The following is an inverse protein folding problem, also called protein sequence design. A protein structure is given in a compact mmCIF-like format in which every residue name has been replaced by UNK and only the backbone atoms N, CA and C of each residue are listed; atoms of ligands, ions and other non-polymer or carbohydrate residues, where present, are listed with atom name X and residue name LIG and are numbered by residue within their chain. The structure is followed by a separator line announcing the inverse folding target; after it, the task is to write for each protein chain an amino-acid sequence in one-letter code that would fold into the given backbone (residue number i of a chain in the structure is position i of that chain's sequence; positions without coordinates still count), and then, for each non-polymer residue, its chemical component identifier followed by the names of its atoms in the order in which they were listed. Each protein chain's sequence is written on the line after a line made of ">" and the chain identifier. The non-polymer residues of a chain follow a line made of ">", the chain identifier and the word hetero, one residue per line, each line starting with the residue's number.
data_IF_907757429361
#
_entry.id   IF_907757429361
#
_cell.length_a   1.000
_cell.length_b   1.000
_cell.length_c   1.000
_cell.angle_alpha   90.00
_cell.angle_beta   90.00
_cell.angle_gamma   90.00
#
_symmetry.space_group_name_H-M   'P 1'
#
loop_
_entity.id
_entity.type
_entity.pdbx_description
1 polymer ?
#
# COMPACT_ATOMS: atom_id res chain seq x y z
N UNK A 1 -14.19 -20.97 13.47
CA UNK A 1 -12.23 -21.10 13.77
C UNK A 1 -11.80 -19.64 14.75
N UNK A 2 -11.25 -19.54 15.44
CA UNK A 2 -10.82 -18.32 16.17
C UNK A 2 -9.46 -18.43 16.08
N UNK A 3 -8.79 -16.82 15.31
CA UNK A 3 -7.64 -16.73 15.36
C UNK A 3 -7.15 -14.63 16.23
N UNK A 4 -6.52 -14.92 16.11
CA UNK A 4 -5.75 -13.98 17.08
C UNK A 4 -4.23 -13.26 16.96
N UNK A 5 -3.97 -11.66 16.59
CA UNK A 5 -3.28 -11.49 16.24
C UNK A 5 -2.78 -9.56 15.92
N UNK A 6 -1.55 -9.26 15.60
CA UNK A 6 -1.17 -7.59 15.50
C UNK A 6 -1.45 -7.66 14.25
N UNK A 7 -2.57 -7.09 13.49
CA UNK A 7 -2.78 -6.80 12.34
C UNK A 7 -1.47 -5.88 11.57
N UNK A 8 -0.93 -6.36 10.42
CA UNK A 8 -0.13 -6.34 9.69
C UNK A 8 -0.66 -5.77 8.25
N UNK A 9 0.15 -5.42 7.36
CA UNK A 9 -0.61 -5.16 6.05
C UNK A 9 -0.24 -6.62 5.40
N UNK A 10 -1.42 -6.90 4.72
CA UNK A 10 -2.00 -7.88 4.46
C UNK A 10 -0.75 -8.40 3.11
N UNK A 11 0.01 -9.85 3.10
CA UNK A 11 1.04 -10.44 1.87
C UNK A 11 -0.18 -10.87 0.81
N UNK A 12 0.33 -10.44 -0.35
CA UNK A 12 -0.03 -10.92 -1.96
C UNK A 12 0.60 -11.17 -2.76
N UNK A 13 -0.11 -11.95 -3.34
CA UNK A 13 0.53 -12.93 -4.46
C UNK A 13 -0.21 -12.41 -5.39
N UNK A 14 0.38 -12.39 -7.00
CA UNK A 14 0.01 -11.90 -8.36
C UNK A 14 -0.49 -13.44 -8.81
N UNK A 15 -1.20 -13.38 -8.82
CA UNK A 15 -2.32 -14.86 -9.13
C UNK A 15 -3.36 -13.96 -10.65
N UNK A 16 -3.75 -15.17 -11.27
CA UNK A 16 -5.10 -14.41 -12.31
C UNK A 16 -5.84 -13.83 -11.82
N UNK A 17 -6.55 -14.14 -10.37
CA UNK A 17 -7.07 -13.31 -9.23
C UNK A 17 -6.15 -13.30 -8.03
N UNK A 18 -5.73 -11.91 -7.56
CA UNK A 18 -4.84 -11.50 -6.45
C UNK A 18 -5.36 -12.64 -4.77
N UNK A 19 -4.15 -13.04 -4.55
CA UNK A 19 -4.68 -13.59 -3.33
C UNK A 19 -3.94 -12.87 -1.97
N UNK A 20 -4.68 -12.95 -1.06
CA UNK A 20 -4.25 -12.39 0.25
C UNK A 20 -4.29 -13.43 1.28
N UNK A 21 -3.35 -12.70 2.35
CA UNK A 21 -3.35 -13.64 3.49
C UNK A 21 -2.64 -12.61 4.43
N UNK A 22 -3.45 -12.90 5.60
CA UNK A 22 -3.04 -12.13 6.97
C UNK A 22 -2.54 -12.93 8.06
N UNK A 23 -1.15 -12.66 8.41
CA UNK A 23 -0.09 -13.26 9.23
C UNK A 23 -1.13 -12.97 10.61
N UNK A 24 -1.68 -13.83 11.44
CA UNK A 24 -1.64 -13.85 13.04
C UNK A 24 -0.67 -14.62 14.01
N UNK A 25 0.72 -14.18 13.67
CA UNK A 25 1.88 -14.64 14.32
C UNK A 25 1.96 -16.41 14.65
N UNK A 26 0.74 -16.74 15.20
CA UNK A 26 1.02 -18.31 15.22
C UNK A 26 0.04 -19.20 14.35
N UNK A 27 -0.86 -17.98 13.27
CA UNK A 27 -1.85 -18.99 12.15
C UNK A 27 -1.43 -17.50 11.38
N UNK A 28 -2.20 -18.45 9.60
CA UNK A 28 -2.17 -17.44 8.62
C UNK A 28 -2.86 -18.14 7.83
N UNK A 29 -4.13 -16.89 7.71
CA UNK A 29 -4.87 -16.81 7.25
C UNK A 29 -4.81 -16.62 5.82
N UNK A 30 -5.66 -17.66 4.85
CA UNK A 30 -6.07 -17.11 3.47
C UNK A 30 -7.42 -16.35 3.27
N UNK A 31 -7.17 -15.38 3.29
CA UNK A 31 -8.73 -14.23 3.40
C UNK A 31 -9.28 -14.56 1.74
N UNK A 32 -9.27 -14.60 0.61
CA UNK A 32 -9.69 -15.55 -0.09
C UNK A 32 -10.76 -16.47 -0.12
N UNK A 33 -10.28 -17.37 1.19
CA UNK A 33 -11.15 -18.33 1.34
C UNK A 33 -12.32 -17.94 2.13
N UNK A 34 -12.02 -17.34 2.94
CA UNK A 34 -12.98 -16.20 3.83
C UNK A 34 -14.26 -15.47 3.28
N UNK A 35 -14.03 -15.53 1.64
CA UNK A 35 -14.97 -14.69 0.32
C UNK A 35 -16.27 -15.25 0.52
N UNK A 36 -17.78 -14.79 1.02
CA UNK A 36 -18.85 -15.28 1.10
C UNK A 36 -19.37 -15.78 2.33
N UNK A 37 -18.22 -15.87 3.21
CA UNK A 37 -18.32 -16.17 4.62
C UNK A 37 -18.69 -14.99 5.69
N UNK A 38 -19.26 -15.29 6.50
CA UNK A 38 -19.60 -14.10 7.64
C UNK A 38 -18.10 -14.40 8.87
N UNK A 39 -17.98 -12.94 8.78
CA UNK A 39 -16.49 -12.79 9.72
C UNK A 39 -16.66 -11.92 10.76
N UNK A 40 -16.47 -12.47 12.48
CA UNK A 40 -16.15 -11.18 13.35
C UNK A 40 -14.80 -11.20 13.59
N UNK A 41 -14.54 -9.73 13.22
CA UNK A 41 -13.59 -8.93 13.72
C UNK A 41 -14.00 -8.19 15.62
N UNK A 42 -12.74 -8.13 16.38
CA UNK A 42 -12.53 -7.64 17.37
C UNK A 42 -11.62 -7.70 18.12
N UNK A 43 -11.63 -5.74 18.21
CA UNK A 43 -10.14 -5.23 19.11
C UNK A 43 -10.38 -5.54 20.30
N UNK A 44 -8.83 -6.40 20.29
CA UNK A 44 -8.42 -7.06 21.88
C UNK A 44 -7.46 -5.84 22.34
N UNK A 45 -6.09 -5.62 21.90
CA UNK A 45 -5.15 -4.72 22.71
C UNK A 45 -4.59 -3.82 21.73
N UNK A 46 -3.57 -3.39 21.56
CA UNK A 46 -2.41 -2.32 20.57
C UNK A 46 -0.90 -3.52 20.74
N UNK A 47 -0.37 -3.86 20.09
CA UNK A 47 0.86 -3.85 19.45
C UNK A 47 1.85 -2.99 18.64
N UNK A 48 2.58 -2.24 19.23
CA UNK A 48 3.82 -1.79 18.56
C UNK A 48 4.79 -2.63 17.38
N UNK A 49 4.65 -2.14 16.68
CA UNK A 49 5.68 -2.94 15.46
C UNK A 49 7.37 -2.78 15.14
N UNK A 50 7.52 -2.19 16.43
CA UNK A 50 9.09 -1.97 16.46
C UNK A 50 9.45 -2.65 18.35
N UNK A 51 8.72 -2.24 18.73
CA UNK A 51 9.35 -2.51 20.10
C UNK A 51 8.22 -4.15 20.69
N UNK A 52 7.49 -4.26 19.97
CA UNK A 52 5.89 -5.17 20.61
C UNK A 52 5.74 -5.12 22.11
N UNK A 53 5.87 -4.18 22.96
CA UNK A 53 5.35 -3.60 23.76
C UNK A 53 3.21 -3.40 23.47
N UNK A 54 2.93 -3.53 24.68
CA UNK A 54 1.47 -3.45 24.59
C UNK A 54 1.10 -1.14 24.69
N UNK A 55 1.57 -1.29 23.98
CA UNK A 55 1.21 0.50 23.72
C UNK A 55 0.33 1.16 22.12
N UNK A 56 -0.72 2.07 22.90
CA UNK A 56 -1.66 2.91 22.11
C UNK A 56 -0.45 2.93 20.71
N UNK A 57 -0.95 2.62 19.65
CA UNK A 57 -0.35 3.27 18.31
C UNK A 57 -0.44 4.57 17.72
N UNK A 58 0.67 5.06 17.69
CA UNK A 58 0.53 6.54 17.10
C UNK A 58 0.23 6.70 15.57
N UNK A 59 0.96 5.95 14.75
CA UNK A 59 0.92 5.74 13.20
C UNK A 59 1.90 5.10 12.80
N UNK A 60 1.34 4.46 11.58
CA UNK A 60 2.58 3.14 10.49
C UNK A 60 2.73 2.26 11.77
N UNK A 61 1.49 1.12 12.50
CA UNK A 61 1.94 0.45 13.29
C UNK A 61 2.59 0.86 14.86
N UNK A 62 3.13 2.07 14.98
CA UNK A 62 4.40 2.27 15.75
C UNK A 62 3.99 3.00 17.30
N UNK A 63 4.25 2.79 18.20
CA UNK A 63 3.86 3.63 19.36
C UNK A 63 4.88 5.17 19.47
N UNK A 64 4.09 6.52 19.88
CA UNK A 64 4.71 7.65 19.90
C UNK A 64 6.34 7.85 20.08
N UNK A 65 7.01 6.86 20.68
CA UNK A 65 8.62 7.28 20.68
C UNK A 65 8.79 6.20 19.46
N UNK A 66 8.74 4.98 19.18
CA UNK A 66 9.28 4.43 18.18
C UNK A 66 8.82 4.92 16.90
N UNK A 67 7.98 5.86 16.90
CA UNK A 67 8.04 6.21 15.72
C UNK A 67 8.45 7.49 15.23
N UNK A 68 9.34 8.22 16.50
CA UNK A 68 10.13 9.50 16.38
C UNK A 68 11.60 8.88 15.46
N UNK A 69 11.80 7.67 17.03
CA UNK A 69 12.93 7.12 16.88
C UNK A 69 13.60 6.06 15.67
N UNK A 70 12.86 5.39 15.13
CA UNK A 70 13.00 4.11 13.98
C UNK A 70 13.07 4.66 12.69
N UNK A 71 13.95 4.45 12.27
CA UNK A 71 14.41 4.89 10.91
C UNK A 71 13.37 4.93 9.96
N UNK A 72 13.11 3.27 10.34
CA UNK A 72 11.32 2.88 9.52
C UNK A 72 10.10 4.29 9.31
N UNK A 73 10.68 5.04 10.05
CA UNK A 73 9.88 5.84 9.86
C UNK A 73 10.20 7.79 10.13
N UNK A 74 11.52 7.30 9.42
CA UNK A 74 11.72 8.89 8.40
C UNK A 74 11.24 9.74 7.58
N UNK A 75 11.12 10.84 7.37
CA UNK A 75 10.45 11.74 6.51
C UNK A 75 10.81 11.32 5.21
N UNK A 76 11.98 10.63 4.45
CA UNK A 76 11.86 9.90 3.64
C UNK A 76 11.09 8.88 3.01
N UNK A 77 10.47 8.32 3.55
CA UNK A 77 9.27 7.40 3.56
C UNK A 77 8.58 7.71 3.20
N UNK A 78 7.40 9.17 3.49
CA UNK A 78 6.88 9.78 2.74
C UNK A 78 7.30 10.56 1.48
N UNK A 79 8.38 10.74 1.37
CA UNK A 79 8.59 11.89 0.74
C UNK A 79 10.31 11.68 0.08
N UNK A 80 10.07 10.51 -0.95
CA UNK A 80 11.23 10.14 -1.16
C UNK A 80 12.49 10.82 -1.96
N UNK A 81 12.05 12.45 -2.11
CA UNK A 81 12.91 13.65 -2.46
C UNK A 81 13.74 13.75 -0.98
N UNK A 82 13.77 13.36 -0.09
CA UNK A 82 14.31 13.77 0.95
C UNK A 82 15.16 12.64 1.33
N UNK A 83 15.51 11.65 0.94
CA UNK A 83 16.39 10.72 0.76
C UNK A 83 17.75 11.75 0.44
N UNK A 84 18.85 11.67 1.83
CA UNK A 84 20.01 11.63 1.71
C UNK A 84 21.05 10.79 1.68
N UNK A 85 20.88 9.72 1.79
CA UNK A 85 21.72 8.50 2.48
C UNK A 85 23.09 8.09 0.73
N UNK A 86 22.33 8.49 -0.24
CA UNK A 86 23.67 8.63 -1.51
C UNK A 86 24.62 9.77 -1.06
N UNK A 87 24.48 10.95 -0.54
CA UNK A 87 25.21 12.06 -0.14
C UNK A 87 26.28 10.87 1.57
N UNK A 88 25.51 10.20 1.73
CA UNK A 88 26.41 9.77 3.04
C UNK A 88 26.06 11.08 4.43
N UNK A 89 24.83 11.20 4.62
CA UNK A 89 23.88 12.17 5.65
C UNK A 89 23.01 11.25 6.10
N UNK A 90 23.04 11.53 7.30
CA UNK A 90 22.19 10.33 8.67
C UNK A 90 20.67 11.34 8.44
N UNK A 91 19.45 10.66 8.05
CA UNK A 91 18.69 11.04 9.05
C UNK A 91 17.97 10.59 10.69
N UNK A 92 18.20 9.42 10.56
CA UNK A 92 18.25 8.83 12.04
C UNK A 92 19.50 7.47 12.26
N UNK A 93 19.44 6.68 11.03
CA UNK A 93 20.64 5.74 10.89
C UNK A 93 20.84 5.38 9.04
N UNK A 94 22.43 5.56 9.35
CA UNK A 94 22.75 5.74 8.02
C UNK A 94 22.93 4.22 7.14
N UNK A 95 23.46 3.65 8.12
CA UNK A 95 23.69 2.14 7.92
C UNK A 95 22.58 1.50 7.45
N UNK A 96 21.23 1.84 8.09
CA UNK A 96 20.02 0.87 7.82
C UNK A 96 19.55 1.95 6.54
N UNK A 97 19.37 3.46 6.39
CA UNK A 97 19.29 4.16 5.32
C UNK A 97 19.82 3.78 3.91
N UNK A 98 21.11 3.21 4.02
CA UNK A 98 21.76 3.16 2.96
C UNK A 98 21.22 1.82 2.10
N UNK A 99 21.24 0.83 3.33
CA UNK A 99 20.41 -0.52 3.15
C UNK A 99 19.36 -0.29 2.56
N UNK A 100 18.70 0.15 2.47
CA UNK A 100 17.14 0.34 1.96
C UNK A 100 16.90 1.91 1.01
N UNK A 101 17.22 2.43 0.88
CA UNK A 101 17.57 4.08 -0.19
C UNK A 101 18.62 3.64 -1.45
N UNK A 102 19.40 2.67 -1.14
CA UNK A 102 20.76 2.71 -2.20
C UNK A 102 20.45 1.65 -2.41
N UNK A 103 19.01 1.34 -3.38
CA UNK A 103 19.05 0.07 -4.10
C UNK A 103 18.04 0.49 -5.49
N UNK A 104 17.60 -0.71 -5.95
CA UNK A 104 16.76 -0.02 -7.22
C UNK A 104 15.36 0.29 -7.17
N UNK A 105 14.83 1.28 -7.34
CA UNK A 105 13.75 2.29 -7.12
C UNK A 105 12.73 2.29 -8.52
N UNK A 106 11.61 1.97 -8.44
CA UNK A 106 10.95 2.23 -9.58
C UNK A 106 9.98 3.07 -9.46
N UNK A 107 9.61 4.11 -10.54
CA UNK A 107 8.80 5.31 -10.66
C UNK A 107 8.10 4.40 -11.81
N UNK A 108 6.06 4.29 -11.47
CA UNK A 108 5.84 4.02 -12.05
C UNK A 108 4.42 4.71 -12.16
N UNK A 109 3.45 4.55 -13.20
CA UNK A 109 2.26 4.98 -13.37
C UNK A 109 1.50 4.13 -12.83
N UNK A 110 -0.23 4.23 -11.81
CA UNK A 110 -0.73 2.86 -11.25
C UNK A 110 -2.47 3.75 -11.55
N UNK A 111 -3.34 3.13 -11.89
CA UNK A 111 -4.92 3.58 -12.25
C UNK A 111 -5.47 2.94 -11.00
N UNK A 112 -5.72 3.30 -10.26
CA UNK A 112 -6.93 3.03 -9.14
C UNK A 112 -8.36 3.23 -9.02
N UNK A 113 -8.32 4.62 -9.80
CA UNK A 113 -9.52 5.45 -9.88
C UNK A 113 -9.51 6.70 -10.82
N UNK A 114 -8.08 6.93 -10.85
CA UNK A 114 -7.58 7.78 -12.26
C UNK A 114 -6.26 7.85 -11.75
N UNK A 115 -5.22 8.40 -12.85
CA UNK A 115 -4.11 7.96 -13.18
C UNK A 115 -3.14 9.08 -12.22
N UNK A 116 -2.31 7.95 -11.58
CA UNK A 116 -0.98 8.65 -10.74
C UNK A 116 -0.07 8.49 -10.73
N UNK A 117 0.96 8.75 -9.87
CA UNK A 117 2.62 8.69 -10.08
C UNK A 117 3.20 7.84 -9.07
N UNK A 118 3.72 6.93 -8.97
CA UNK A 118 4.23 6.53 -7.09
C UNK A 118 5.56 6.41 -7.40
N UNK A 119 6.39 6.00 -6.34
CA UNK A 119 7.78 5.54 -6.20
C UNK A 119 7.50 3.71 -5.23
N UNK A 120 8.11 3.15 -5.63
CA UNK A 120 8.36 2.00 -4.97
C UNK A 120 9.83 1.23 -5.38
N UNK A 121 10.41 0.42 -4.18
CA UNK A 121 11.55 -0.20 -4.52
C UNK A 121 11.13 -1.50 -5.64
N UNK A 122 11.90 -2.13 -6.42
CA UNK A 122 11.63 -3.03 -7.66
C UNK A 122 11.13 -4.11 -7.38
N UNK A 123 11.83 -4.61 -5.71
CA UNK A 123 11.57 -6.01 -5.16
C UNK A 123 10.20 -5.95 -4.61
N UNK A 124 9.00 -4.63 -4.93
CA UNK A 124 7.93 -4.51 -3.96
C UNK A 124 6.88 -3.94 -5.68
N UNK A 125 8.06 -4.54 -6.78
CA UNK A 125 6.90 -4.66 -7.92
C UNK A 125 6.16 -6.09 -8.04
N UNK A 126 4.97 -6.28 -8.54
CA UNK A 126 3.85 -5.38 -8.29
C UNK A 126 2.85 -5.62 -7.04
N UNK A 127 3.23 -6.07 -5.59
CA UNK A 127 3.10 -5.96 -4.68
C UNK A 127 2.33 -4.54 -4.21
N UNK A 128 3.38 -3.42 -4.25
CA UNK A 128 3.04 -2.10 -4.12
C UNK A 128 1.23 -1.52 -4.54
N UNK A 129 1.42 -1.98 -6.34
CA UNK A 129 0.26 -1.54 -7.16
C UNK A 129 -0.97 -2.16 -6.47
N UNK A 130 -0.86 -3.41 -6.03
CA UNK A 130 -2.14 -4.51 -5.23
C UNK A 130 -2.10 -3.89 -4.09
N UNK A 131 -1.41 -3.47 -3.62
CA UNK A 131 -1.26 -2.63 -2.01
C UNK A 131 -2.78 -1.29 -2.17
N UNK A 132 -2.16 -0.76 -3.65
CA UNK A 132 -2.87 0.36 -3.96
C UNK A 132 -4.16 -0.01 -4.31
N UNK A 133 -4.66 -0.81 -4.90
CA UNK A 133 -5.70 -1.39 -5.52
C UNK A 133 -5.87 -1.07 -7.10
N UNK A 134 -5.06 -0.78 -7.45
CA UNK A 134 -4.72 -0.08 -9.02
C UNK A 134 -5.07 -1.43 -9.78
N UNK A 135 -5.95 -1.27 -10.83
CA UNK A 135 -5.94 -2.21 -11.72
C UNK A 135 -5.37 -2.34 -13.12
N UNK A 136 -4.73 -1.37 -12.78
CA UNK A 136 -3.25 -1.69 -14.48
C UNK A 136 -1.92 -0.33 -13.56
N UNK A 137 -1.46 -0.68 -13.84
CA UNK A 137 0.29 -0.20 -13.57
C UNK A 137 1.73 0.05 -15.27
N UNK A 138 2.04 0.65 -15.51
CA UNK A 138 3.30 0.80 -15.74
C UNK A 138 4.28 1.36 -15.11
N UNK A 139 5.50 1.03 -15.54
CA UNK A 139 6.70 1.55 -15.28
C UNK A 139 7.34 2.47 -16.09
N UNK A 140 8.06 3.66 -15.50
CA UNK A 140 8.39 4.68 -16.12
C UNK A 140 9.59 4.87 -16.61
N UNK A 141 10.13 4.70 -15.04
CA UNK A 141 11.55 4.43 -14.58
C UNK A 141 12.51 3.87 -13.35
N UNK A 142 13.52 3.13 -14.03
CA UNK A 142 14.34 2.37 -13.30
C UNK A 142 15.56 3.22 -12.88
N UNK A 143 15.49 3.67 -11.51
CA UNK A 143 16.98 4.40 -11.25
C UNK A 143 17.50 3.63 -9.91
N UNK A 144 18.73 4.01 -9.60
CA UNK A 144 19.41 3.63 -8.84
C UNK A 144 19.45 3.69 -7.17
N UNK A 145 18.58 4.59 -6.76
CA UNK A 145 18.85 4.87 -5.69
C UNK A 145 17.41 5.52 -5.38
N UNK A 146 16.57 6.13 -4.50
CA UNK A 146 15.39 6.52 -3.53
C UNK A 146 15.28 8.13 -4.00
N UNK A 147 16.65 8.68 -3.73
CA UNK A 147 16.34 10.49 -4.09
C UNK A 147 15.97 10.36 -5.52
N UNK A 148 16.68 9.52 -6.37
CA UNK A 148 16.30 9.80 -8.08
C UNK A 148 14.79 9.80 -8.79
N UNK A 149 14.41 8.55 -7.67
CA UNK A 149 12.62 8.29 -7.50
C UNK A 149 11.76 9.43 -6.83
N UNK A 150 12.67 10.00 -6.06
CA UNK A 150 11.89 11.20 -5.37
C UNK A 150 11.48 12.11 -6.47
N UNK A 151 12.60 12.96 -6.77
CA UNK A 151 13.07 13.78 -7.82
C UNK A 151 12.13 13.81 -8.90
N UNK A 152 12.40 12.93 -9.86
CA UNK A 152 11.24 12.47 -10.59
C UNK A 152 9.44 12.22 -10.33
N UNK A 153 9.28 11.26 -9.44
CA UNK A 153 7.90 11.02 -8.53
C UNK A 153 7.39 12.78 -8.54
N UNK A 154 7.89 13.83 -8.00
CA UNK A 154 7.99 15.28 -7.37
C UNK A 154 8.02 16.10 -8.57
N UNK A 155 8.40 15.36 -9.76
CA UNK A 155 8.05 16.94 -11.30
C UNK A 155 7.04 16.24 -11.73
N UNK A 156 6.59 14.70 -11.84
CA UNK A 156 5.32 14.63 -12.70
C UNK A 156 3.98 14.59 -12.12
N UNK A 157 3.96 14.30 -10.69
CA UNK A 157 3.11 14.84 -9.63
C UNK A 157 1.91 15.67 -10.34
N UNK A 158 3.06 16.81 -10.50
CA UNK A 158 2.33 18.37 -11.59
C UNK A 158 1.36 17.70 -12.51
N UNK A 159 1.58 16.83 -13.32
CA UNK A 159 0.67 16.63 -14.55
C UNK A 159 -0.33 15.25 -14.38
N UNK A 160 -0.15 14.51 -13.12
CA UNK A 160 -1.34 13.79 -12.51
C UNK A 160 -1.77 14.17 -11.43
N UNK A 161 -2.82 12.90 -11.19
CA UNK A 161 -3.39 13.43 -9.72
C UNK A 161 -2.48 12.89 -8.46
N UNK A 162 -2.69 14.39 -7.37
CA UNK A 162 -2.03 13.38 -6.14
C UNK A 162 -2.54 12.49 -5.38
N UNK A 163 -3.45 12.19 -5.33
CA UNK A 163 -3.92 11.03 -4.59
C UNK A 163 -5.00 10.21 -5.05
N UNK A 164 -5.27 8.77 -4.51
CA UNK A 164 -6.35 7.83 -4.64
C UNK A 164 -6.90 8.22 -3.75
N UNK A 165 -8.49 8.03 -4.72
CA UNK A 165 -9.93 8.17 -4.25
C UNK A 165 -10.50 7.04 -3.51
N UNK A 166 -9.53 6.79 -2.41
CA UNK A 166 -10.14 5.56 -2.41
C UNK A 166 -11.58 4.86 -2.66
N UNK A 167 -12.61 5.79 -2.07
CA UNK A 167 -14.07 5.75 -2.54
C UNK A 167 -14.08 5.59 -3.98
N UNK A 168 -13.89 5.49 -4.69
CA UNK A 168 -14.34 5.67 -6.03
C UNK A 168 -13.75 4.49 -6.36
N UNK A 169 -12.28 4.18 -6.09
CA UNK A 169 -11.42 2.96 -6.00
C UNK A 169 -12.62 1.48 -5.43
N UNK A 170 -13.14 1.62 -4.50
CA UNK A 170 -13.68 0.31 -3.84
C UNK A 170 -15.33 0.43 -4.84
N UNK A 171 -15.92 1.76 -5.02
CA UNK A 171 -16.62 1.56 -5.92
C UNK A 171 -16.67 0.94 -7.10
N UNK A 172 -14.95 0.90 -7.10
CA UNK A 172 -15.08 0.62 -8.80
C UNK A 172 -15.31 1.21 -9.76
N UNK A 173 -15.93 2.54 -9.43
CA UNK A 173 -15.64 3.36 -10.34
C UNK A 173 -14.48 4.19 -11.09
N UNK A 174 -14.17 3.45 -12.00
CA UNK A 174 -12.76 3.63 -12.27
C UNK A 174 -12.81 4.03 -14.33
N UNK A 175 -12.03 4.70 -14.85
CA UNK A 175 -12.13 5.08 -15.93
C UNK A 175 -10.77 4.21 -16.48
N UNK A 176 -10.73 3.67 -17.56
CA UNK A 176 -9.79 2.84 -18.60
C UNK A 176 -9.00 3.99 -19.09
N UNK A 177 -7.64 3.51 -18.93
CA UNK A 177 -6.44 4.89 -19.22
C UNK A 177 -5.61 4.24 -20.20
N UNK A 178 -5.33 4.80 -21.08
CA UNK A 178 -3.48 4.17 -21.72
C UNK A 178 -2.63 4.53 -20.91
N UNK A 179 -1.85 3.95 -20.23
CA UNK A 179 -0.87 4.23 -19.62
C UNK A 179 0.61 4.15 -20.47
N UNK A 180 0.71 3.75 -21.45
CA UNK A 180 1.70 4.06 -22.17
C UNK A 180 1.34 5.37 -23.23
N UNK A 181 0.47 5.94 -23.68
CA UNK A 181 -0.21 7.08 -23.69
C UNK A 181 0.68 7.96 -22.72
N UNK A 182 0.03 7.95 -21.62
CA UNK A 182 0.45 8.99 -19.91
C UNK A 182 1.88 8.45 -20.41
N UNK A 183 2.79 7.71 -20.35
CA UNK A 183 4.24 7.32 -20.08
C UNK A 183 4.95 8.40 -21.27
N UNK A 184 4.65 8.30 -22.12
CA UNK A 184 5.03 8.84 -23.50
C UNK A 184 4.78 10.35 -23.22
N UNK A 185 4.00 10.91 -22.62
CA UNK A 185 3.16 12.41 -22.27
C UNK A 185 4.41 13.11 -21.67
N UNK A 186 4.85 11.69 -20.52
CA UNK A 186 5.84 12.38 -19.06
C UNK A 186 6.87 12.33 -19.66
N UNK A 187 7.61 11.97 -20.45
CA UNK A 187 8.78 11.03 -21.01
C UNK A 187 9.44 13.00 -20.79
N UNK A 188 9.05 13.79 -21.09
CA UNK A 188 9.62 14.93 -21.88
C UNK A 188 9.64 15.91 -20.06
N UNK A 189 8.85 15.40 -19.11
CA UNK A 189 8.72 15.82 -17.85
C UNK A 189 9.96 15.14 -17.09
N UNK A 190 10.68 14.17 -17.21
CA UNK A 190 12.12 13.20 -16.55
C UNK A 190 12.43 14.38 -16.40
N UNK A 191 13.17 14.24 -15.10
CA UNK A 191 14.54 15.53 -14.49
C UNK A 191 15.52 14.85 -15.61
N UNK A 192 16.69 15.90 -15.79
CA UNK A 192 18.00 14.86 -16.62
C UNK A 192 18.67 14.29 -15.89
N UNK A 193 18.78 14.61 -14.34
CA UNK A 193 19.67 13.15 -13.42
C UNK A 193 18.63 12.03 -13.45
N UNK A 194 17.75 11.68 -14.11
CA UNK A 194 16.85 10.84 -14.06
C UNK A 194 16.64 9.93 -15.58
N UNK A 195 16.66 10.76 -16.70
CA UNK A 195 16.28 10.59 -18.41
C UNK A 195 17.16 9.29 -18.66
N UNK A 196 18.35 9.11 -18.22
CA UNK A 196 18.71 8.03 -18.85
C UNK A 196 18.53 6.34 -18.52
N UNK A 197 17.71 6.16 -17.06
CA UNK A 197 16.65 5.46 -16.38
C UNK A 197 15.39 5.17 -16.98
N UNK A 198 15.08 5.72 -18.67
CA UNK A 198 13.28 5.64 -18.51
C UNK A 198 13.43 4.65 -19.37
N UNK A 199 11.92 4.08 -19.63
CA UNK A 199 11.87 3.27 -20.09
C UNK A 199 10.91 2.53 -21.13
N UNK A 200 11.43 2.72 -22.00
CA UNK A 200 10.82 2.76 -23.13
C UNK A 200 9.84 1.71 -23.84
N UNK A 201 10.49 0.67 -22.90
CA UNK A 201 9.85 -0.76 -23.66
C UNK A 201 8.86 -1.51 -23.01
N UNK A 202 7.83 -0.90 -22.28
CA UNK A 202 7.07 -2.14 -21.33
C UNK A 202 5.23 -1.79 -21.55
N UNK A 203 4.97 -2.69 -21.30
CA UNK A 203 3.56 -3.03 -21.22
C UNK A 203 2.80 -2.66 -20.06
N UNK A 204 1.10 -2.31 -20.06
CA UNK A 204 0.55 -2.31 -19.22
C UNK A 204 0.71 -3.94 -18.05
N UNK A 205 0.60 -3.80 -16.96
CA UNK A 205 0.64 -4.97 -15.68
C UNK A 205 -0.91 -4.78 -15.39
N UNK A 206 -1.92 -5.37 -15.78
CA UNK A 206 -3.27 -5.83 -15.26
C UNK A 206 -3.73 -6.61 -13.87
N UNK A 207 -4.50 -6.10 -13.61
CA UNK A 207 -4.62 -6.45 -11.79
C UNK A 207 -5.90 -6.95 -11.90
N UNK A 208 -6.43 -8.03 -11.24
CA UNK A 208 -7.73 -8.36 -11.01
C UNK A 208 -7.72 -9.00 -9.50
N UNK A 209 -8.69 -8.18 -9.11
CA UNK A 209 -8.95 -8.13 -7.58
C UNK A 209 -10.39 -9.08 -7.17
N UNK A 210 -10.27 -9.86 -5.60
CA UNK A 210 -11.35 -10.99 -5.33
C UNK A 210 -12.28 -10.05 -4.86
N UNK A 211 -13.30 -9.79 -6.08
CA UNK A 211 -14.83 -9.04 -5.28
C UNK A 211 -15.99 -9.04 -5.73
N UNK A 212 -16.85 -9.97 -5.31
CA UNK A 212 -17.90 -10.19 -5.39
C UNK A 212 -18.87 -9.31 -5.93
N UNK A 213 -19.18 -8.30 -4.80
CA UNK A 213 -19.95 -7.22 -4.82
C UNK A 213 -19.21 -5.75 -4.30
N UNK A 214 -19.31 -4.98 -5.35
CA UNK A 214 -18.66 -3.75 -4.85
C UNK A 214 -19.47 -2.61 -3.99
N UNK A 215 -19.13 -2.27 -2.99
CA UNK A 215 -19.97 -1.41 -2.64
C UNK A 215 -19.93 0.13 -3.37
N UNK A 216 -21.80 0.58 -3.13
CA UNK A 216 -21.74 2.00 -3.69
C UNK A 216 -21.34 3.18 -2.50
N UNK A 217 -21.70 2.67 -1.77
CA UNK A 217 -21.76 3.68 -0.59
C UNK A 217 -20.81 3.09 1.26
N UNK A 218 -19.38 3.21 0.22
CA UNK A 218 -18.56 2.71 1.33
C UNK A 218 -18.28 2.95 2.64
N UNK A 219 -18.37 2.38 3.85
CA UNK A 219 -18.56 2.90 5.33
C UNK A 219 -16.90 2.39 6.08
N UNK A 220 -16.26 3.52 6.07
CA UNK A 220 -14.99 2.77 7.12
C UNK A 220 -15.45 2.41 8.27
N UNK A 221 -15.01 0.96 8.33
CA UNK A 221 -15.38 0.72 10.01
C UNK A 221 -14.15 1.39 11.04
N UNK A 222 -14.04 1.74 12.55
CA UNK A 222 -13.36 2.22 13.45
C UNK A 222 -13.28 1.25 14.62
N UNK A 223 -12.65 -0.08 14.42
CA UNK A 223 -13.04 -0.68 15.20
C UNK A 223 -12.16 -0.37 16.85
N UNK A 224 -11.65 1.13 16.66
CA UNK A 224 -11.55 1.71 18.16
C UNK A 224 -13.22 1.91 18.85
N UNK A 225 -14.12 2.66 17.72
CA UNK A 225 -15.27 3.60 18.36
C UNK A 225 -16.38 1.93 18.43
N UNK A 226 -16.30 0.71 17.38
CA UNK A 226 -16.92 -0.18 17.43
C UNK A 226 -16.03 -1.77 17.56
N UNK A 227 -15.66 -1.61 18.85
CA UNK A 227 -14.75 -2.74 19.02
C UNK A 227 -15.22 -4.06 18.48
N UNK A 228 -16.48 -4.18 18.12
CA UNK A 228 -16.94 -5.66 17.70
C UNK A 228 -17.66 -5.35 16.65
N UNK A 229 -17.03 -5.92 15.55
CA UNK A 229 -18.03 -6.12 14.03
C UNK A 229 -18.24 -7.52 13.72
N UNK A 230 -19.71 -7.96 12.78
CA UNK A 230 -19.81 -8.86 12.08
C UNK A 230 -19.98 -8.48 10.78
N UNK A 231 -20.11 -9.34 9.97
CA UNK A 231 -20.46 -9.22 8.76
C UNK A 231 -20.04 -9.84 7.42
N UNK A 232 -20.43 -10.23 6.33
CA UNK A 232 -20.40 -11.33 5.36
C UNK A 232 -19.14 -10.78 4.46
N UNK A 233 -17.93 -11.36 4.66
CA UNK A 233 -16.97 -10.77 3.38
C UNK A 233 -17.34 -10.80 2.00
N UNK A 234 -17.56 -9.70 1.04
CA UNK A 234 -17.23 -10.13 -0.41
C UNK A 234 -16.66 -9.55 -1.14
N UNK A 235 -15.58 -8.81 -0.61
CA UNK A 235 -14.28 -9.05 -1.84
C UNK A 235 -13.02 -8.42 -0.99
N UNK A 236 -12.43 -8.05 -2.04
CA UNK A 236 -10.85 -7.37 -1.17
C UNK A 236 -10.50 -6.93 -2.54
N UNK A 237 -9.87 -5.57 -1.82
CA UNK A 237 -8.76 -4.85 -3.10
C UNK A 237 -8.31 -3.99 -2.59
N UNK A 238 -6.96 -3.77 -3.01
CA UNK A 238 -6.13 -2.77 -2.23
C UNK A 238 -5.54 -3.70 -1.14
N UNK A 239 -5.47 -3.06 -0.05
CA UNK A 239 -6.01 -3.73 1.81
C UNK A 239 -7.13 -3.28 2.37
N UNK A 240 -8.14 -3.32 1.93
CA UNK A 240 -9.29 -2.94 2.26
C UNK A 240 -10.20 -4.50 2.36
N UNK A 241 -10.81 -5.25 3.47
CA UNK A 241 -12.11 -5.84 3.64
C UNK A 241 -12.93 -4.92 2.62
N UNK A 242 -13.99 -5.67 2.29
CA UNK A 242 -15.27 -5.06 1.77
C UNK A 242 -16.43 -6.13 2.23
N UNK A 243 -17.09 -5.39 2.98
CA UNK A 243 -18.63 -6.29 3.20
C UNK A 243 -20.00 -5.99 2.75
N UNK A 244 -20.78 -6.69 2.25
CA UNK A 244 -21.86 -7.33 2.02
C UNK A 244 -22.53 -5.96 2.51
N UNK A 245 -23.30 -5.54 3.73
CA UNK A 245 -23.41 -4.40 4.04
C UNK A 245 -22.82 -2.62 3.77
N UNK A 246 -21.72 -2.76 2.78
CA UNK A 246 -21.33 -1.77 2.13
C UNK A 246 -20.02 -1.40 3.27
N UNK A 247 -20.07 -1.71 4.33
CA UNK A 247 -18.48 -1.84 5.53
C UNK A 247 -17.25 -2.43 4.75
N UNK A 248 -16.23 -1.17 4.97
CA UNK A 248 -14.53 -1.63 4.60
C UNK A 248 -13.93 -1.57 5.89
N UNK A 249 -13.20 -2.30 5.87
CA UNK A 249 -12.14 -2.24 6.74
C UNK A 249 -10.97 -2.11 5.78
N UNK A 250 -9.76 -1.18 6.41
CA UNK A 250 -8.78 -1.35 5.82
C UNK A 250 -7.57 -1.74 6.71
N UNK A 251 -7.17 -2.61 6.55
CA UNK A 251 -6.17 -3.32 7.44
C UNK A 251 -4.66 -2.74 7.94
N UNK A 252 -4.06 -2.37 6.39
CA UNK A 252 -2.75 -1.26 6.68
C UNK A 252 -2.96 -0.14 7.48
N UNK A 253 -4.39 0.70 7.69
CA UNK A 253 -4.52 1.65 8.12
C UNK A 253 -4.78 1.23 9.56
N UNK A 254 -4.39 0.25 9.84
CA UNK A 254 -5.36 -0.53 11.27
C UNK A 254 -4.16 -0.90 12.08
N UNK A 255 -2.50 -0.93 11.31
CA UNK A 255 -1.91 -1.74 11.81
C UNK A 255 -1.14 -1.39 13.31
N UNK A 256 -0.91 -2.64 14.13
CA UNK A 256 -0.38 -2.43 15.34
C UNK A 256 -1.72 -2.63 16.35
N UNK A 257 -2.75 -2.71 15.45
CA UNK A 257 -3.89 -3.11 16.84
C UNK A 257 -4.27 -4.54 16.41
N UNK A 258 -4.29 -5.12 17.84
CA UNK A 258 -4.21 -7.01 17.95
C UNK A 258 -5.90 -7.01 17.49
N UNK A 259 -6.39 -7.83 17.45
CA UNK A 259 -7.46 -8.37 16.49
C UNK A 259 -7.65 -9.93 17.21
N UNK A 260 -9.04 -10.15 17.34
CA UNK A 260 -9.50 -11.78 17.60
C UNK A 260 -10.22 -11.70 16.06
N UNK A 261 -9.96 -12.53 15.12
CA UNK A 261 -11.57 -12.96 13.83
C UNK A 261 -11.73 -14.17 13.91
N UNK A 262 -12.67 -14.32 14.01
CA UNK A 262 -13.75 -15.57 13.85
C UNK A 262 -14.28 -15.92 12.98
N UNK A 263 -14.51 -16.84 12.16
CA UNK A 263 -14.70 -17.42 11.04
C UNK A 263 -16.03 -19.13 11.40
#
# INVERSE_FOLDING_TARGET
>A
MKYQGVLKKMLTENADEIQYYLDMKTDFINMNQLINKEISISFVTYECLNCHLEKKIYRMGFCKSCFFDTPNAGDWIMRPELSKAHLGIEDRDLAYEKSVQLKPHIVYLANSSNVKVGVTRKQQVPTRWIDQGAHEAIEIVEVPNRYLAGITEVALKSYVADKTNWRKMLKNDIEDENLVEWRDKLKEFIPEEAKEYYIENNGETHLNFPVLKYPKKPKSLNLIKTPNYTGKLVGIKGQYLIFEDETVFNVRANEGLVVSIEV
#
